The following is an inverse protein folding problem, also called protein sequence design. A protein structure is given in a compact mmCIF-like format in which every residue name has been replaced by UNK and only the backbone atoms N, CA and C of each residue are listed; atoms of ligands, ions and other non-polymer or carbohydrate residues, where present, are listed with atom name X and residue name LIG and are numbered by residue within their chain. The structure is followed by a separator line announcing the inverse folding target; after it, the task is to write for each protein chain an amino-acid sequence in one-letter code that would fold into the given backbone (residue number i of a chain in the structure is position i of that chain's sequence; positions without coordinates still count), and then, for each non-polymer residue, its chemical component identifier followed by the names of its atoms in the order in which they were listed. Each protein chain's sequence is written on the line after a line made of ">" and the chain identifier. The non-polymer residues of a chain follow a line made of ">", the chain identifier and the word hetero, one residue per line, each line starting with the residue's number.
data_IF_214115799859
#
_entry.id   IF_214115799859
#
_cell.length_a   1.000
_cell.length_b   1.000
_cell.length_c   1.000
_cell.angle_alpha   90.00
_cell.angle_beta   90.00
_cell.angle_gamma   90.00
#
_symmetry.space_group_name_H-M   'P 1'
#
loop_
_entity.id
_entity.type
_entity.pdbx_description
1 polymer ?
#
# COMPACT_ATOMS: atom_id res chain seq x y z
N UNK A 1 0.22 23.12 -1.59
CA UNK A 1 1.21 22.73 -1.26
C UNK A 1 2.26 22.29 -2.23
N UNK A 2 3.44 22.78 -2.69
CA UNK A 2 4.19 21.95 -3.60
C UNK A 2 5.66 21.62 -2.71
N UNK A 3 6.24 20.68 -2.39
CA UNK A 3 7.80 20.56 -1.42
C UNK A 3 8.28 19.76 -2.82
N UNK A 4 9.45 20.63 -3.07
CA UNK A 4 10.36 20.08 -4.11
C UNK A 4 11.91 20.19 -3.70
N UNK A 5 12.93 18.73 -4.10
CA UNK A 5 13.91 18.54 -3.96
C UNK A 5 14.52 18.93 -2.24
N UNK A 6 13.85 18.45 -1.54
CA UNK A 6 13.78 18.57 -0.11
C UNK A 6 13.43 17.45 1.07
N UNK A 7 13.84 17.16 1.98
CA UNK A 7 13.51 16.02 2.99
C UNK A 7 13.03 16.62 4.08
N UNK A 8 11.53 16.52 3.85
CA UNK A 8 10.47 16.40 5.13
C UNK A 8 9.68 15.31 5.57
N UNK A 9 9.26 15.48 7.24
CA UNK A 9 8.57 14.67 8.01
C UNK A 9 7.25 15.04 7.63
N UNK A 10 6.64 14.59 6.44
CA UNK A 10 4.74 15.12 6.40
C UNK A 10 4.49 14.15 7.72
N UNK A 11 3.84 14.73 8.94
CA UNK A 11 2.56 14.39 9.90
C UNK A 11 1.45 15.01 9.49
N UNK A 12 0.66 13.77 9.09
CA UNK A 12 -1.03 14.02 9.02
C UNK A 12 -1.71 13.27 9.73
N UNK A 13 -2.80 14.05 10.20
CA UNK A 13 -3.24 13.38 11.46
C UNK A 13 -4.94 14.00 11.24
N UNK A 14 -5.91 13.19 10.92
CA UNK A 14 -7.12 13.12 10.71
C UNK A 14 -7.54 14.13 9.11
N UNK A 15 -6.85 13.73 8.55
CA UNK A 15 -6.91 14.26 7.27
C UNK A 15 -7.16 13.60 5.57
N UNK A 16 -8.08 14.24 5.34
CA UNK A 16 -8.18 13.58 3.52
C UNK A 16 -7.05 13.61 2.48
N UNK A 17 -6.27 13.00 2.16
CA UNK A 17 -5.10 13.20 1.05
C UNK A 17 -5.56 12.69 0.04
N UNK A 18 -7.21 12.37 -0.63
CA UNK A 18 -7.48 12.30 -1.55
C UNK A 18 -7.09 12.86 -3.11
N UNK A 19 -7.09 12.04 -3.72
CA UNK A 19 -6.20 12.54 -5.27
C UNK A 19 -5.29 13.50 -5.73
N UNK A 20 -4.14 13.11 -4.18
CA UNK A 20 -2.50 13.66 -4.11
C UNK A 20 -2.09 12.72 -5.05
N UNK A 21 -0.94 12.95 -5.71
CA UNK A 21 -0.23 12.39 -6.42
C UNK A 21 1.41 12.36 -5.21
N UNK A 22 1.61 10.95 -5.47
CA UNK A 22 3.31 11.38 -4.92
C UNK A 22 4.29 10.59 -5.90
N UNK A 23 4.96 11.87 -6.86
CA UNK A 23 5.52 11.15 -7.93
C UNK A 23 7.31 11.40 -7.52
N UNK A 24 7.88 10.27 -7.93
CA UNK A 24 9.50 10.13 -7.51
C UNK A 24 9.80 10.75 -6.05
N UNK A 25 8.96 9.83 -4.82
CA UNK A 25 8.88 10.69 -3.37
C UNK A 25 9.52 8.91 -3.20
N UNK A 26 10.12 9.31 -1.53
CA UNK A 26 11.09 7.98 -1.04
C UNK A 26 9.82 8.28 0.20
N UNK A 27 9.23 7.23 0.26
CA UNK A 27 8.14 6.56 1.69
C UNK A 27 8.70 5.41 2.46
N UNK A 28 9.90 5.07 2.33
CA UNK A 28 10.33 4.10 3.02
C UNK A 28 10.71 4.37 4.57
N UNK A 29 10.11 3.32 5.19
CA UNK A 29 10.02 3.34 6.84
C UNK A 29 8.73 3.98 7.36
N UNK A 30 7.51 4.44 6.30
CA UNK A 30 6.52 5.38 6.62
C UNK A 30 5.28 4.02 7.22
N UNK A 31 4.81 4.23 8.02
CA UNK A 31 3.93 3.50 9.05
C UNK A 31 2.27 4.45 8.50
N UNK A 32 1.50 3.27 8.17
CA UNK A 32 -0.46 3.79 7.87
C UNK A 32 -1.15 2.93 8.58
N UNK A 33 -1.45 3.80 9.63
CA UNK A 33 -2.62 3.03 10.71
C UNK A 33 -4.11 3.70 10.41
N UNK A 34 -5.15 2.70 9.99
CA UNK A 34 -6.29 3.23 10.34
C UNK A 34 -6.87 4.24 8.85
N UNK A 35 -6.06 4.17 7.80
CA UNK A 35 -6.23 4.84 6.62
C UNK A 35 -7.46 4.16 5.81
N UNK A 36 -7.90 5.01 4.76
CA UNK A 36 -8.82 4.52 3.67
C UNK A 36 -8.26 4.67 2.29
N UNK A 37 -7.49 3.46 1.57
CA UNK A 37 -6.64 3.42 0.71
C UNK A 37 -7.69 2.94 -0.23
N UNK A 38 -8.84 2.58 -0.46
CA UNK A 38 -9.55 2.50 -1.21
C UNK A 38 -9.15 2.92 -2.98
N UNK A 39 -9.13 2.38 -3.88
CA UNK A 39 -8.55 2.43 -5.58
C UNK A 39 -7.07 3.20 -5.20
N UNK A 40 -6.09 2.88 -4.31
CA UNK A 40 -4.71 3.24 -4.35
C UNK A 40 -4.49 2.85 -5.58
N UNK A 41 -3.54 3.07 -6.54
CA UNK A 41 -2.80 2.52 -7.44
C UNK A 41 -1.26 2.43 -7.01
N UNK A 42 -0.36 1.87 -6.73
CA UNK A 42 1.18 1.97 -6.97
C UNK A 42 1.84 1.21 -8.00
N UNK A 43 2.46 1.75 -8.88
CA UNK A 43 3.30 1.78 -10.25
C UNK A 43 4.56 1.75 -10.13
N UNK A 44 5.31 1.44 -10.47
CA UNK A 44 6.86 2.00 -10.53
C UNK A 44 7.59 1.63 -9.01
N UNK A 45 6.84 1.09 -8.13
CA UNK A 45 7.25 1.02 -6.92
C UNK A 45 8.20 0.04 -6.51
N UNK A 46 9.14 -0.07 -5.56
CA UNK A 46 9.81 -0.91 -4.72
C UNK A 46 9.06 -0.97 -3.83
N UNK A 47 8.43 -2.15 -2.92
CA UNK A 47 7.99 -2.45 -2.36
C UNK A 47 8.43 -3.41 -1.18
N UNK A 48 9.76 -3.94 -1.35
CA UNK A 48 10.61 -5.09 -0.66
C UNK A 48 10.65 -4.41 0.30
N UNK A 49 10.20 -5.40 1.68
CA UNK A 49 9.93 -5.02 2.60
C UNK A 49 8.72 -4.42 3.29
N UNK A 50 7.89 -4.35 2.51
CA UNK A 50 6.73 -3.69 2.91
C UNK A 50 5.90 -4.93 3.20
N UNK A 51 5.14 -4.94 4.28
CA UNK A 51 3.59 -5.08 5.08
C UNK A 51 2.79 -4.58 4.79
N UNK A 52 1.73 -5.81 4.96
CA UNK A 52 0.22 -5.35 4.68
C UNK A 52 -0.44 -6.47 6.01
N UNK A 53 -0.96 -5.57 6.64
CA UNK A 53 -1.72 -6.68 8.08
C UNK A 53 -2.89 -6.17 8.60
N UNK A 54 -3.91 -6.90 9.25
CA UNK A 54 -5.02 -6.31 9.88
C UNK A 54 -5.74 -5.43 8.71
N UNK A 55 -5.72 -5.78 7.40
CA UNK A 55 -6.43 -4.34 6.31
C UNK A 55 -7.76 -5.22 5.46
N UNK A 56 -8.14 -4.91 5.29
CA UNK A 56 -9.43 -5.12 4.26
C UNK A 56 -8.89 -4.97 2.79
N UNK A 57 -8.90 -6.66 2.29
CA UNK A 57 -8.37 -6.87 0.92
C UNK A 57 -9.18 -7.21 -0.10
N UNK A 58 -10.41 -7.00 0.16
CA UNK A 58 -11.94 -6.89 -1.12
C UNK A 58 -10.91 -6.17 -2.49
N UNK A 59 -10.76 -7.01 -3.56
CA UNK A 59 -10.45 -5.62 -4.65
C UNK A 59 -9.04 -5.72 -4.85
N UNK A 60 -8.41 -5.80 -3.97
CA UNK A 60 -6.63 -5.69 -4.03
C UNK A 60 -6.09 -6.37 -4.73
N UNK A 61 -5.30 -6.34 -6.37
CA UNK A 61 -4.84 -6.88 -6.73
C UNK A 61 -3.37 -6.49 -6.45
N UNK A 62 -2.43 -7.68 -7.09
CA UNK A 62 -0.82 -7.74 -7.30
C UNK A 62 -0.76 -8.00 -8.80
N UNK A 63 -0.28 -7.16 -9.89
CA UNK A 63 0.29 -7.45 -10.79
C UNK A 63 -1.26 -8.25 -11.97
N UNK A 64 -2.56 -8.04 -11.40
CA UNK A 64 -3.88 -7.53 -11.83
C UNK A 64 -4.35 -8.95 -10.92
N UNK A 65 -4.16 -9.68 -10.15
CA UNK A 65 -4.79 -11.08 -9.37
C UNK A 65 -4.98 -10.53 -8.04
N UNK A 66 -6.34 -11.29 -7.76
CA UNK A 66 -6.50 -10.67 -6.15
C UNK A 66 -5.94 -11.26 -5.30
N UNK A 67 -5.53 -10.46 -4.22
CA UNK A 67 -4.65 -11.09 -3.14
C UNK A 67 -5.43 -11.82 -2.23
N UNK A 68 -6.87 -11.83 -2.17
CA UNK A 68 -7.67 -12.98 -1.71
C UNK A 68 -7.46 -14.28 -2.08
N UNK A 69 -7.63 -14.20 -3.52
CA UNK A 69 -7.17 -15.62 -4.02
C UNK A 69 -5.54 -15.65 -4.35
N UNK A 70 -4.94 -15.15 -4.25
CA UNK A 70 -3.22 -15.63 -3.97
C UNK A 70 -3.29 -16.11 -2.67
N UNK A 71 -4.08 -15.58 -1.47
CA UNK A 71 -4.64 -16.08 0.29
C UNK A 71 -4.61 -17.51 0.05
N UNK A 72 -5.84 -17.31 -0.83
CA UNK A 72 -6.57 -18.92 -0.36
C UNK A 72 -5.88 -20.13 -1.56
N UNK A 73 -4.82 -19.90 -2.57
CA UNK A 73 -4.17 -20.78 -3.10
C UNK A 73 -2.60 -21.22 -1.86
N UNK A 74 -2.45 -20.02 -1.30
CA UNK A 74 -1.34 -20.45 -0.27
C UNK A 74 -1.73 -21.87 0.94
N UNK A 75 -2.81 -20.94 1.66
CA UNK A 75 -3.43 -21.78 2.33
C UNK A 75 -3.66 -23.45 1.65
N UNK A 76 -3.94 -23.60 0.90
CA UNK A 76 -4.73 -24.79 0.04
C UNK A 76 -3.39 -25.83 0.13
N UNK A 77 -2.46 -24.49 -0.66
CA UNK A 77 -1.23 -25.98 -0.81
C UNK A 77 -0.15 -25.94 0.37
N UNK A 78 -0.23 -25.33 1.32
CA UNK A 78 -0.11 -25.29 2.84
C UNK A 78 -0.74 -26.99 3.55
N UNK A 79 -1.64 -27.32 3.09
CA UNK A 79 -3.18 -28.54 3.36
C UNK A 79 -2.18 -29.16 2.33
N UNK A 80 -1.45 -29.28 1.40
CA UNK A 80 -1.59 -30.31 0.73
C UNK A 80 -0.12 -31.33 0.87
N UNK A 81 0.35 -30.59 1.66
CA UNK A 81 1.89 -31.05 2.28
C UNK A 81 1.37 -32.07 3.13
#
# INVERSE_FOLDING_TARGET
>A
MNIHHEKHCLKASDADLSGCRFDDMTLSGGRYDNVYMAGLQVISADLAGTSISQSRLDGMTINGIEVTELLAAFEAAQEAM
#
